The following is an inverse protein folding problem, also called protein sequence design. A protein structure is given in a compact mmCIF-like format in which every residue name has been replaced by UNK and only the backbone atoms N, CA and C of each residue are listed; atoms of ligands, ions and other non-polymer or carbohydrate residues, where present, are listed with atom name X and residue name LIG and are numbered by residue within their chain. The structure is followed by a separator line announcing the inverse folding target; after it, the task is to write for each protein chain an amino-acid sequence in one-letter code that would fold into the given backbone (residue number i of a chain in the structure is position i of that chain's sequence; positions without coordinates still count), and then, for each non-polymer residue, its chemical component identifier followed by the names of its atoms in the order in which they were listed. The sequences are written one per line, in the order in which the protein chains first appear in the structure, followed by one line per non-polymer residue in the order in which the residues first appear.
data_IF_460541121201
#
_entry.id   IF_460541121201
#
_cell.length_a   1.000
_cell.length_b   1.000
_cell.length_c   1.000
_cell.angle_alpha   90.00
_cell.angle_beta   90.00
_cell.angle_gamma   90.00
#
_symmetry.space_group_name_H-M   'P 1'
#
loop_
_entity.id
_entity.type
_entity.pdbx_description
1 polymer ?
#
# COMPACT_ATOMS: atom_id res chain seq x y z
N UNK A 1 27.67 85.26 -65.03
CA UNK A 1 26.83 83.79 -64.45
C UNK A 1 27.18 83.29 -63.28
N UNK A 2 26.32 82.95 -62.31
CA UNK A 2 25.96 82.09 -61.07
C UNK A 2 26.98 81.89 -60.39
N UNK A 3 27.23 82.39 -59.04
CA UNK A 3 27.17 81.89 -57.92
C UNK A 3 26.68 82.39 -56.87
N UNK A 4 25.47 81.96 -56.75
CA UNK A 4 24.59 82.70 -55.36
C UNK A 4 23.58 81.38 -54.93
N UNK A 5 24.14 80.18 -55.76
CA UNK A 5 23.21 78.75 -55.24
C UNK A 5 23.11 78.08 -53.87
N UNK A 6 23.71 78.51 -53.11
CA UNK A 6 24.03 78.34 -52.29
C UNK A 6 24.19 78.98 -50.42
N UNK A 7 23.60 78.00 -49.82
CA UNK A 7 22.51 78.68 -48.50
C UNK A 7 21.35 78.73 -48.69
N UNK A 8 20.18 78.69 -49.21
CA UNK A 8 19.06 78.22 -48.85
C UNK A 8 18.46 77.10 -47.92
N UNK A 9 19.90 76.76 -47.33
CA UNK A 9 20.17 75.81 -46.13
C UNK A 9 19.67 76.86 -44.60
N UNK A 10 18.34 76.76 -44.18
CA UNK A 10 17.72 77.50 -43.13
C UNK A 10 18.52 77.04 -42.14
N UNK A 11 19.65 78.06 -41.30
CA UNK A 11 20.09 78.07 -39.95
C UNK A 11 18.85 77.64 -38.99
N UNK A 12 18.58 76.62 -38.31
CA UNK A 12 17.48 77.05 -37.75
C UNK A 12 18.08 77.65 -36.31
N UNK A 13 17.38 78.55 -35.54
CA UNK A 13 17.70 79.23 -34.28
C UNK A 13 17.52 78.19 -33.20
N UNK A 14 19.13 78.73 -32.38
CA UNK A 14 19.28 78.32 -31.15
C UNK A 14 18.18 77.64 -30.32
N UNK A 15 17.00 78.41 -30.43
CA UNK A 15 15.61 77.93 -29.87
C UNK A 15 15.15 76.64 -30.40
N UNK A 16 15.06 76.69 -31.79
CA UNK A 16 13.98 75.66 -32.75
C UNK A 16 15.21 74.38 -32.39
N UNK A 17 16.48 74.83 -32.40
CA UNK A 17 16.99 73.14 -32.27
C UNK A 17 17.03 72.83 -30.58
N UNK A 18 16.56 73.73 -29.71
CA UNK A 18 16.68 73.15 -28.18
C UNK A 18 15.64 72.60 -28.24
N UNK A 19 14.58 73.14 -29.11
CA UNK A 19 12.85 72.88 -28.73
C UNK A 19 12.69 71.16 -29.62
N UNK A 20 13.86 71.22 -30.68
CA UNK A 20 14.02 69.47 -31.20
C UNK A 20 14.05 68.58 -30.66
N UNK A 21 15.47 69.13 -29.90
CA UNK A 21 16.38 68.06 -28.65
C UNK A 21 15.22 67.74 -27.83
N UNK A 22 14.76 68.49 -27.14
CA UNK A 22 13.51 68.27 -26.36
C UNK A 22 12.77 67.22 -26.37
N UNK A 23 12.14 67.63 -27.70
CA UNK A 23 10.92 66.46 -28.68
C UNK A 23 11.34 65.53 -28.46
N UNK A 24 12.71 65.13 -29.05
CA UNK A 24 13.78 63.98 -29.82
C UNK A 24 13.68 63.57 -28.13
N UNK A 25 14.25 63.83 -27.43
CA UNK A 25 14.51 63.14 -26.36
C UNK A 25 13.71 62.60 -25.13
N UNK A 26 12.16 63.54 -24.91
CA UNK A 26 10.83 63.20 -25.25
C UNK A 26 10.42 62.15 -25.49
N UNK A 27 10.14 61.88 -27.04
CA UNK A 27 9.84 60.88 -27.57
C UNK A 27 10.82 59.48 -27.25
N UNK A 28 11.73 59.70 -27.42
CA UNK A 28 13.03 58.66 -26.75
C UNK A 28 12.95 58.01 -25.68
N UNK A 29 12.57 58.90 -24.32
CA UNK A 29 11.78 58.26 -22.88
C UNK A 29 10.65 57.42 -23.32
N UNK A 30 9.54 58.48 -24.15
CA UNK A 30 8.16 57.64 -23.79
C UNK A 30 8.36 56.35 -24.14
N UNK A 31 9.47 56.46 -25.91
CA UNK A 31 9.16 54.69 -26.69
C UNK A 31 10.31 53.84 -25.50
N UNK A 32 10.83 54.49 -24.54
CA UNK A 32 11.81 53.49 -23.65
C UNK A 32 11.23 53.19 -22.75
N UNK A 33 10.03 53.82 -22.17
CA UNK A 33 8.98 53.99 -21.28
C UNK A 33 8.30 52.39 -21.41
N UNK A 34 7.55 52.52 -22.66
CA UNK A 34 6.75 51.79 -23.09
C UNK A 34 7.29 50.14 -23.11
N UNK A 35 8.69 50.55 -24.02
CA UNK A 35 9.28 49.36 -23.82
C UNK A 35 9.78 48.48 -22.74
N UNK A 36 10.09 49.38 -21.54
CA UNK A 36 10.19 48.98 -20.46
C UNK A 36 8.98 48.04 -19.42
N UNK A 37 8.11 48.92 -19.50
CA UNK A 37 6.64 48.35 -19.20
C UNK A 37 6.08 47.24 -19.97
N UNK A 38 6.10 47.27 -20.85
CA UNK A 38 5.87 45.56 -21.82
C UNK A 38 6.91 44.63 -21.53
N UNK A 39 8.17 44.86 -21.17
CA UNK A 39 9.14 43.88 -21.09
C UNK A 39 9.08 43.39 -19.40
N UNK A 40 8.78 44.45 -18.49
CA UNK A 40 8.37 43.87 -17.24
C UNK A 40 6.89 43.35 -16.79
N UNK A 41 6.26 43.85 -17.83
CA UNK A 41 4.84 42.42 -17.33
C UNK A 41 4.82 41.30 -18.24
N UNK A 42 5.76 40.84 -18.93
CA UNK A 42 6.39 40.06 -19.59
C UNK A 42 6.80 39.07 -18.70
N UNK A 43 7.50 39.95 -18.25
CA UNK A 43 8.29 39.34 -17.01
C UNK A 43 7.82 38.51 -15.66
N UNK A 44 6.91 39.80 -15.59
CA UNK A 44 6.54 39.78 -14.03
C UNK A 44 5.12 37.99 -14.44
N UNK A 45 4.49 37.90 -15.35
CA UNK A 45 3.88 37.12 -16.23
C UNK A 45 4.63 35.87 -16.03
N UNK A 46 6.03 35.74 -16.53
CA UNK A 46 6.79 34.31 -16.91
C UNK A 46 6.74 34.04 -15.37
N UNK A 47 7.61 34.99 -14.65
CA UNK A 47 7.92 34.58 -13.20
C UNK A 47 6.67 34.20 -12.06
N UNK A 48 5.63 34.61 -12.51
CA UNK A 48 4.09 34.14 -11.54
C UNK A 48 3.83 32.89 -12.09
N UNK A 49 4.02 32.45 -13.70
CA UNK A 49 3.69 31.48 -13.71
C UNK A 49 4.64 29.97 -13.84
N UNK A 50 6.07 30.64 -13.18
CA UNK A 50 6.69 29.51 -12.69
C UNK A 50 6.93 29.24 -11.09
N UNK A 51 6.10 30.82 -10.46
CA UNK A 51 6.15 29.97 -9.17
C UNK A 51 4.92 29.35 -8.66
N UNK A 52 3.53 29.72 -9.76
CA UNK A 52 2.31 29.03 -9.53
C UNK A 52 2.70 27.63 -10.06
N UNK A 53 3.68 27.02 -11.23
CA UNK A 53 4.11 25.55 -11.71
C UNK A 53 5.03 25.45 -10.31
N UNK A 54 5.98 25.62 -9.11
CA UNK A 54 6.96 25.25 -8.74
C UNK A 54 6.19 24.96 -7.18
N UNK A 55 4.68 26.08 -6.98
CA UNK A 55 4.21 25.42 -5.76
C UNK A 55 2.88 24.06 -6.15
N UNK A 56 2.93 23.92 -7.48
CA UNK A 56 1.88 23.00 -7.64
C UNK A 56 2.28 21.72 -8.01
N UNK A 57 3.64 21.37 -7.84
CA UNK A 57 5.16 20.63 -8.19
C UNK A 57 5.11 20.50 -6.66
N UNK A 58 5.43 21.23 -5.80
CA UNK A 58 5.69 20.73 -4.90
C UNK A 58 4.86 20.18 -4.03
N UNK A 59 3.27 21.05 -4.27
CA UNK A 59 2.21 20.29 -3.64
C UNK A 59 1.73 18.83 -3.88
N UNK A 60 2.09 18.30 -5.31
CA UNK A 60 1.98 17.13 -5.83
C UNK A 60 2.75 16.53 -5.39
N UNK A 61 4.19 16.92 -5.20
CA UNK A 61 5.31 15.52 -4.38
C UNK A 61 4.89 15.75 -2.81
N UNK A 62 4.50 16.53 -2.20
CA UNK A 62 4.04 16.55 -0.92
C UNK A 62 2.99 15.31 -0.77
N UNK A 63 1.99 15.54 -1.41
CA UNK A 63 0.88 14.31 -1.75
C UNK A 63 1.27 13.07 -1.91
N UNK A 64 2.63 12.47 -3.15
CA UNK A 64 2.88 11.91 -3.56
C UNK A 64 3.66 11.15 -2.53
N UNK A 65 4.66 11.87 -1.61
CA UNK A 65 5.49 11.29 -0.66
C UNK A 65 4.41 10.76 0.76
N UNK A 66 3.27 11.35 0.94
CA UNK A 66 2.50 10.73 1.77
C UNK A 66 1.93 9.53 1.70
N UNK A 67 1.29 9.53 0.23
CA UNK A 67 0.80 7.97 -0.57
C UNK A 67 2.01 6.87 -0.19
N UNK A 68 2.95 7.30 -0.81
CA UNK A 68 4.25 6.22 -0.49
C UNK A 68 4.79 5.88 0.89
N UNK A 69 4.47 6.72 1.92
CA UNK A 69 4.37 6.59 3.60
C UNK A 69 3.03 5.71 4.11
N UNK A 70 1.96 5.90 3.42
CA UNK A 70 0.97 5.45 3.42
C UNK A 70 0.83 3.72 3.31
N UNK A 71 1.11 3.67 1.99
CA UNK A 71 1.55 2.07 1.22
C UNK A 71 2.78 1.36 2.20
N UNK A 72 3.66 1.78 2.04
CA UNK A 72 4.76 1.08 3.56
C UNK A 72 4.24 1.00 4.84
N UNK A 73 3.76 1.93 5.31
CA UNK A 73 2.49 1.00 6.70
C UNK A 73 1.50 0.21 6.27
N UNK A 74 0.74 0.13 5.14
CA UNK A 74 0.02 -0.85 4.52
C UNK A 74 0.44 -1.94 4.81
N UNK A 75 1.46 -1.89 3.88
CA UNK A 75 2.57 -3.21 3.56
C UNK A 75 2.92 -3.72 5.07
N UNK A 76 3.28 -2.84 5.71
CA UNK A 76 4.44 -3.67 7.45
C UNK A 76 3.01 -4.17 8.47
N UNK A 77 1.87 -3.77 8.40
CA UNK A 77 0.46 -3.87 8.75
C UNK A 77 0.23 -5.49 8.03
N UNK A 78 -0.07 -5.38 6.74
CA UNK A 78 -0.48 -6.84 6.01
C UNK A 78 0.60 -8.11 6.64
N UNK A 79 2.09 -7.55 6.76
CA UNK A 79 2.73 -8.38 6.58
C UNK A 79 2.94 -9.16 8.45
N UNK A 80 2.54 -7.83 9.33
CA UNK A 80 2.31 -8.34 10.77
C UNK A 80 0.79 -9.25 10.63
N UNK A 81 0.05 -8.75 10.74
CA UNK A 81 -1.23 -9.49 10.56
C UNK A 81 -1.13 -10.88 9.80
N UNK A 82 0.07 -11.23 8.82
CA UNK A 82 -0.28 -12.46 8.13
C UNK A 82 0.24 -13.52 9.22
N UNK A 83 1.87 -12.82 9.79
CA UNK A 83 2.98 -13.61 10.69
C UNK A 83 1.95 -13.96 12.37
N UNK A 84 0.77 -12.79 12.70
CA UNK A 84 0.22 -13.72 13.96
C UNK A 84 -0.67 -14.02 13.10
N UNK A 85 -1.27 -14.44 12.19
CA UNK A 85 -2.40 -15.35 11.91
C UNK A 85 -1.85 -17.02 11.96
N UNK A 86 -0.52 -17.00 11.06
CA UNK A 86 0.16 -18.07 11.09
C UNK A 86 0.78 -18.57 12.44
N UNK A 87 1.10 -17.54 12.95
CA UNK A 87 1.30 -18.01 14.58
C UNK A 87 0.23 -18.39 15.34
N UNK A 88 -1.17 -17.95 15.43
CA UNK A 88 -2.33 -18.32 15.84
C UNK A 88 -2.70 -19.38 15.09
N UNK A 89 -2.41 -20.01 14.05
CA UNK A 89 -2.42 -21.63 13.40
C UNK A 89 -1.95 -22.13 13.51
N UNK A 90 -0.73 -22.18 14.04
CA UNK A 90 0.46 -22.90 15.21
C UNK A 90 -0.15 -22.98 16.18
N UNK A 91 -0.46 -22.27 17.42
CA UNK A 91 -0.75 -22.44 18.48
C UNK A 91 -2.21 -23.08 18.72
N UNK A 92 -2.76 -22.75 17.62
CA UNK A 92 -4.07 -23.77 18.02
C UNK A 92 -4.00 -25.11 17.57
N UNK A 93 -3.12 -25.49 16.39
CA UNK A 93 -2.72 -26.69 16.46
C UNK A 93 -1.95 -27.63 16.87
N UNK A 94 -1.07 -26.69 18.02
CA UNK A 94 -0.31 -27.11 18.80
C UNK A 94 -1.07 -27.61 20.25
N UNK A 95 -1.97 -26.88 20.57
CA UNK A 95 -2.96 -26.55 21.37
C UNK A 95 -3.74 -28.16 21.27
N UNK A 96 -4.49 -28.32 20.04
CA UNK A 96 -4.97 -29.08 19.69
C UNK A 96 -4.84 -30.80 19.72
N UNK A 97 -3.20 -30.45 19.34
CA UNK A 97 -2.56 -31.72 19.83
C UNK A 97 -1.92 -32.32 21.07
N UNK A 98 -2.41 -31.21 22.23
CA UNK A 98 -2.26 -31.30 23.25
C UNK A 98 -4.19 -32.22 23.91
N UNK A 99 -4.81 -31.71 23.70
CA UNK A 99 -5.95 -31.76 23.54
C UNK A 99 -6.22 -33.45 23.38
N UNK A 100 -5.60 -33.50 21.61
CA UNK A 100 -5.89 -35.00 21.64
C UNK A 100 -4.97 -35.74 22.79
N UNK A 101 -4.14 -35.95 22.77
CA UNK A 101 -2.85 -36.69 23.46
C UNK A 101 -3.56 -36.85 24.84
N UNK A 102 -4.37 -35.68 25.73
CA UNK A 102 -4.58 -35.99 26.58
C UNK A 102 -6.51 -36.93 26.47
N UNK A 103 -6.57 -36.71 25.29
CA UNK A 103 -7.99 -37.26 25.30
C UNK A 103 -7.57 -38.90 24.83
N UNK A 104 -6.02 -38.90 24.52
CA UNK A 104 -5.87 -40.85 24.00
C UNK A 104 -5.25 -41.24 25.04
N UNK A 105 -5.25 -40.60 26.47
CA UNK A 105 -3.90 -40.83 27.42
C UNK A 105 -2.77 -40.96 27.07
N UNK A 106 -2.34 -40.48 26.34
CA UNK A 106 -0.45 -40.43 25.37
C UNK A 106 -0.18 -39.03 26.18
N UNK A 107 1.38 -39.51 26.50
CA UNK A 107 2.07 -38.02 26.73
C UNK A 107 3.38 -37.98 25.62
N UNK A 108 3.06 -37.64 24.31
CA UNK A 108 3.48 -37.35 23.46
C UNK A 108 4.78 -36.07 23.47
N UNK A 109 5.78 -35.61 23.19
CA UNK A 109 7.04 -34.59 23.03
C UNK A 109 5.88 -33.93 22.09
N UNK A 110 5.85 -32.08 22.11
CA UNK A 110 5.07 -31.28 21.29
C UNK A 110 6.03 -31.04 19.99
N UNK A 111 5.84 -31.52 18.86
CA UNK A 111 7.05 -31.39 17.55
C UNK A 111 6.20 -30.95 16.67
N UNK A 112 6.72 -29.99 16.07
CA UNK A 112 5.87 -29.89 14.37
C UNK A 112 5.73 -31.13 13.62
N UNK A 113 6.35 -32.13 13.65
CA UNK A 113 6.36 -33.07 12.71
C UNK A 113 5.18 -33.79 13.82
N UNK A 114 4.90 -34.03 14.75
CA UNK A 114 3.81 -34.54 15.61
C UNK A 114 2.23 -34.15 15.30
N UNK A 115 2.64 -32.55 15.50
CA UNK A 115 1.26 -31.77 14.89
C UNK A 115 1.15 -32.06 13.79
N UNK A 116 2.15 -31.88 12.65
CA UNK A 116 1.53 -32.21 11.16
C UNK A 116 1.15 -33.84 11.10
N UNK A 117 1.68 -34.96 11.46
CA UNK A 117 0.93 -36.14 11.56
C UNK A 117 -0.29 -36.27 11.79
N UNK A 118 -0.35 -35.92 12.99
CA UNK A 118 -1.57 -36.05 13.52
C UNK A 118 -2.94 -34.82 13.11
N UNK A 119 -2.59 -33.79 13.45
CA UNK A 119 -3.72 -32.30 12.64
C UNK A 119 -3.55 -31.95 11.41
N UNK A 120 -4.88 -32.26 10.62
CA UNK A 120 -5.07 -32.21 9.38
C UNK A 120 -5.41 -30.25 9.50
N UNK A 121 -6.55 -29.92 10.20
CA UNK A 121 -6.69 -28.52 10.34
C UNK A 121 -7.21 -28.47 11.35
N UNK A 122 -7.38 -26.65 12.25
CA UNK A 122 -7.89 -26.46 13.18
C UNK A 122 -8.66 -25.33 13.07
N UNK A 123 -10.44 -25.57 13.25
CA UNK A 123 -11.36 -24.07 13.44
C UNK A 123 -11.39 -24.13 15.04
N UNK A 124 -10.94 -22.65 15.00
CA UNK A 124 -11.42 -22.15 16.77
C UNK A 124 -12.25 -20.93 16.94
N UNK A 125 -13.32 -20.55 17.76
CA UNK A 125 -14.14 -19.74 18.41
C UNK A 125 -13.26 -19.19 19.94
N UNK A 126 -12.33 -18.51 20.35
CA UNK A 126 -11.47 -18.78 21.32
C UNK A 126 -12.55 -18.46 22.83
N UNK A 127 -12.93 -19.36 23.39
CA UNK A 127 -13.17 -19.48 24.76
C UNK A 127 -14.84 -19.95 24.38
N UNK A 128 -15.03 -20.28 22.99
CA UNK A 128 -16.78 -21.10 23.03
C UNK A 128 -16.16 -22.27 22.09
N UNK A 129 -15.59 -22.64 21.01
CA UNK A 129 -15.67 -23.91 20.57
C UNK A 129 -14.53 -24.22 19.70
N UNK A 130 -14.04 -25.34 19.56
CA UNK A 130 -12.77 -25.87 18.45
C UNK A 130 -13.59 -27.02 17.50
N UNK A 131 -13.16 -26.72 16.30
CA UNK A 131 -13.36 -28.51 15.44
C UNK A 131 -11.49 -28.45 15.44
N UNK A 132 -11.09 -29.91 15.34
CA UNK A 132 -9.92 -30.44 15.36
C UNK A 132 -10.43 -31.30 14.21
N UNK A 133 -9.26 -31.04 13.19
CA UNK A 133 -9.77 -32.49 11.82
C UNK A 133 -8.47 -32.81 11.90
N UNK A 134 -8.56 -34.61 12.20
CA UNK A 134 -7.37 -35.24 12.43
C UNK A 134 -7.22 -36.24 11.01
N UNK A 135 -5.89 -36.51 10.85
CA UNK A 135 -5.30 -37.02 9.37
C UNK A 135 -5.78 -38.97 9.61
N UNK A 136 -6.07 -39.01 10.98
CA UNK A 136 -6.01 -40.84 11.24
C UNK A 136 -7.41 -40.67 12.40
N UNK A 137 -8.09 -41.70 11.89
CA UNK A 137 -9.02 -42.08 13.29
C UNK A 137 -8.47 -42.61 15.03
N UNK A 138 -8.93 -41.96 15.76
CA UNK A 138 -8.36 -41.79 17.27
C UNK A 138 -9.76 -42.67 17.95
N UNK A 139 -8.98 -43.41 18.74
CA UNK A 139 -10.07 -43.94 19.94
C UNK A 139 -10.03 -43.18 20.93
N UNK A 140 -10.76 -42.02 21.37
CA UNK A 140 -10.65 -41.32 22.35
C UNK A 140 -10.98 -41.87 23.76
N UNK A 141 -10.41 -41.82 24.56
CA UNK A 141 -11.22 -42.39 26.40
C UNK A 141 -11.81 -41.03 27.14
N UNK A 142 -11.74 -39.92 26.68
CA UNK A 142 -12.90 -38.75 27.37
C UNK A 142 -13.83 -38.78 26.47
N UNK A 143 -14.94 -38.60 27.01
CA UNK A 143 -16.21 -38.28 26.84
C UNK A 143 -16.38 -36.86 26.62
N UNK A 144 -17.24 -36.13 25.45
CA UNK A 144 -17.35 -35.23 25.31
C UNK A 144 -17.90 -34.27 26.28
N UNK A 145 -18.42 -34.32 27.02
CA UNK A 145 -18.92 -33.76 28.21
C UNK A 145 -17.36 -33.45 29.08
N UNK A 146 -16.73 -34.20 29.27
CA UNK A 146 -15.60 -34.00 30.19
C UNK A 146 -14.57 -33.30 29.42
N UNK A 147 -14.57 -33.26 28.42
CA UNK A 147 -13.54 -32.46 27.47
C UNK A 147 -14.00 -31.02 27.38
N UNK A 148 -15.08 -30.70 27.41
CA UNK A 148 -16.30 -29.58 27.59
C UNK A 148 -16.03 -28.78 29.32
N UNK A 149 -16.18 -30.09 29.52
CA UNK A 149 -15.79 -29.51 31.20
C UNK A 149 -14.61 -29.11 31.55
N UNK A 150 -13.47 -29.59 31.04
CA UNK A 150 -12.43 -29.47 31.89
C UNK A 150 -11.31 -28.04 31.21
N UNK A 151 -12.03 -27.93 29.54
CA UNK A 151 -11.73 -26.93 28.58
C UNK A 151 -12.23 -25.93 28.84
N UNK A 152 -13.23 -25.87 28.70
CA UNK A 152 -14.46 -24.67 29.22
C UNK A 152 -14.59 -24.38 27.58
N UNK A 153 -14.54 -25.09 26.64
CA UNK A 153 -15.05 -24.87 25.04
C UNK A 153 -15.73 -26.30 24.57
N UNK A 154 -16.44 -26.01 23.65
CA UNK A 154 -17.28 -27.04 22.75
C UNK A 154 -16.25 -27.43 22.07
N UNK A 155 -15.51 -28.43 22.22
CA UNK A 155 -14.63 -29.75 21.51
C UNK A 155 -15.62 -30.63 20.21
N UNK A 156 -15.03 -30.23 19.10
CA UNK A 156 -15.63 -31.61 18.22
C UNK A 156 -14.04 -31.57 17.71
N UNK A 157 -14.00 -33.31 17.44
CA UNK A 157 -12.74 -33.78 16.92
C UNK A 157 -13.42 -35.09 16.17
N UNK A 158 -13.14 -34.76 14.65
CA UNK A 158 -13.24 -35.54 13.37
C UNK A 158 -12.26 -36.32 12.89
N UNK A 159 -12.05 -37.54 12.15
CA UNK A 159 -11.33 -37.56 11.56
C UNK A 159 -11.32 -37.54 9.75
N UNK A 160 -10.10 -37.01 9.07
CA UNK A 160 -10.59 -37.01 7.58
C UNK A 160 -10.44 -38.28 6.95
N UNK A 161 -11.70 -39.38 7.52
CA UNK A 161 -11.75 -40.37 6.89
C UNK A 161 -11.57 -40.09 5.14
N UNK A 162 -10.85 -40.23 4.08
CA UNK A 162 -11.49 -40.01 2.94
C UNK A 162 -12.19 -41.07 2.27
N UNK A 163 -13.48 -40.75 2.01
CA UNK A 163 -14.46 -41.85 1.60
C UNK A 163 -13.94 -43.05 0.73
N UNK A 164 -13.10 -42.84 0.01
CA UNK A 164 -12.02 -43.37 -1.35
C UNK A 164 -11.67 -44.43 -0.33
N UNK A 165 -11.18 -44.71 0.82
CA UNK A 165 -10.72 -45.21 1.31
C UNK A 165 -11.21 -46.82 1.87
N UNK A 166 -12.82 -46.31 2.06
CA UNK A 166 -13.59 -47.52 2.48
C UNK A 166 -14.09 -48.40 1.38
N UNK A 167 -14.43 -47.89 0.51
CA UNK A 167 -14.83 -48.15 -1.16
C UNK A 167 -13.61 -49.33 -1.39
N UNK A 168 -12.27 -48.87 -0.95
CA UNK A 168 -10.84 -49.92 -1.41
C UNK A 168 -11.22 -51.02 0.13
N UNK A 169 -11.54 -51.26 0.74
CA UNK A 169 -11.62 -51.96 1.78
C UNK A 169 -12.81 -52.81 1.67
N UNK A 170 -13.79 -52.50 1.44
CA UNK A 170 -15.15 -52.90 0.73
C UNK A 170 -14.98 -54.01 -0.46
N UNK A 171 -14.28 -53.40 -1.66
CA UNK A 171 -13.81 -54.23 -2.86
C UNK A 171 -12.59 -55.24 -2.58
N UNK A 172 -11.60 -55.05 -1.67
CA UNK A 172 -11.04 -56.31 -1.53
C UNK A 172 -11.38 -57.18 -0.81
N UNK A 173 -12.35 -57.20 0.56
CA UNK A 173 -13.20 -57.98 1.45
C UNK A 173 -14.10 -58.67 0.42
N UNK A 174 -14.50 -58.31 -0.94
CA UNK A 174 -15.38 -59.33 -2.16
C UNK A 174 -14.56 -60.08 -2.86
N UNK A 175 -12.94 -59.56 -2.99
CA UNK A 175 -12.19 -60.79 -3.53
C UNK A 175 -11.45 -61.47 -3.27
N UNK A 176 -11.87 -61.81 -1.65
CA UNK A 176 -11.33 -62.84 -0.87
C UNK A 176 -12.25 -63.99 -0.26
N UNK A 177 -13.67 -64.17 -0.81
CA UNK A 177 -14.82 -64.72 -0.27
C UNK A 177 -14.89 -65.92 -1.54
N UNK A 178 -14.20 -66.32 -2.48
CA UNK A 178 -14.31 -67.09 -3.88
C UNK A 178 -12.94 -68.45 -3.33
#
# INVERSE_FOLDING_TARGET
MWVFSLITGFLKSKEQKRREAVENISKSLENQLKTYQEKALAQAKEDFGKYCNDVAQSINTYFEELIQGLEVITEQLTRAKRKLDETSNYLNRAYAKRIIDWCCNKSEPLTDEAIYQNITKVKRDFGRSMNIQTKVSLKLSKSPDEIKQVLQEDVVIDSTTSPLSLLGKEMENLYLEE
#
